data_IF_121575946433
#
_entry.id   IF_121575946433
#
_cell.length_a   1.000
_cell.length_b   1.000
_cell.length_c   1.000
_cell.angle_alpha   90.00
_cell.angle_beta   90.00
_cell.angle_gamma   90.00
#
_symmetry.space_group_name_H-M   'P 1'
#
loop_
_entity.id
_entity.type
_entity.pdbx_description
1 polymer ?
#
# COMPACT_ATOMS: atom_id res chain seq x y z
N UNK A 1 18.59 30.95 -12.96
CA UNK A 1 17.93 29.77 -13.36
C UNK A 1 16.37 30.36 -12.96
N UNK A 2 15.78 30.07 -14.35
CA UNK A 2 14.12 30.77 -14.72
C UNK A 2 13.34 29.57 -14.21
N UNK A 3 12.45 29.51 -13.24
CA UNK A 3 11.44 28.04 -12.98
C UNK A 3 9.93 28.90 -12.50
N UNK A 4 8.77 28.16 -13.53
CA UNK A 4 7.53 28.41 -13.69
C UNK A 4 6.90 28.06 -12.28
N UNK A 5 5.97 29.01 -12.19
CA UNK A 5 4.66 28.61 -10.99
C UNK A 5 3.87 28.80 -11.37
N UNK A 6 2.82 27.56 -11.07
CA UNK A 6 1.79 27.51 -11.96
C UNK A 6 0.59 27.16 -10.07
N UNK A 7 -0.38 28.93 -10.64
CA UNK A 7 -1.01 28.61 -9.09
C UNK A 7 -2.22 27.83 -9.31
N UNK A 8 -2.96 27.34 -8.45
CA UNK A 8 -4.13 26.96 -8.22
C UNK A 8 -5.03 27.59 -7.14
N UNK A 9 -6.32 28.33 -7.85
CA UNK A 9 -6.83 28.63 -6.84
C UNK A 9 -8.20 27.81 -5.93
N UNK A 10 -8.16 27.59 -4.63
CA UNK A 10 -9.76 26.91 -4.68
C UNK A 10 -10.39 27.85 -3.42
N UNK A 11 -11.48 28.04 -3.94
CA UNK A 11 -12.49 28.52 -2.84
C UNK A 11 -12.76 27.67 -1.74
N UNK A 12 -12.93 28.24 -0.66
CA UNK A 12 -13.49 28.20 0.94
C UNK A 12 -14.78 26.91 1.11
N UNK A 13 -14.51 25.57 1.39
CA UNK A 13 -16.16 25.61 1.74
C UNK A 13 -17.07 26.60 2.99
N UNK A 14 -18.16 26.15 2.91
CA UNK A 14 -18.83 26.91 3.47
C UNK A 14 -19.00 27.10 5.22
N UNK A 15 -18.32 25.97 5.82
CA UNK A 15 -17.72 25.13 7.06
C UNK A 15 -16.90 26.19 7.69
N UNK A 16 -15.88 26.47 6.58
CA UNK A 16 -13.98 26.97 6.76
C UNK A 16 -14.11 28.03 7.22
N UNK A 17 -15.01 28.86 6.85
CA UNK A 17 -14.95 30.52 6.81
C UNK A 17 -15.33 31.41 8.28
N UNK A 18 -14.24 30.45 9.70
CA UNK A 18 -14.29 30.97 10.85
C UNK A 18 -12.70 31.61 11.00
N UNK A 19 -12.34 31.96 9.92
CA UNK A 19 -10.91 32.54 10.08
C UNK A 19 -11.08 33.97 9.66
N UNK A 20 -11.40 34.60 10.75
CA UNK A 20 -11.33 36.20 10.19
C UNK A 20 -9.85 36.84 10.23
N UNK A 21 -9.82 37.11 8.89
CA UNK A 21 -8.48 37.90 7.90
C UNK A 21 -8.10 36.44 6.84
N UNK A 22 -8.64 35.36 6.87
CA UNK A 22 -8.15 35.08 5.21
C UNK A 22 -9.36 34.99 4.50
N UNK A 23 -8.75 35.24 3.27
CA UNK A 23 -9.44 36.25 1.94
C UNK A 23 -10.56 34.29 1.31
N UNK A 24 -10.99 34.92 0.50
CA UNK A 24 -12.19 33.87 -0.28
C UNK A 24 -11.92 32.49 -1.12
N UNK A 25 -10.35 32.74 -1.03
CA UNK A 25 -9.61 31.51 -1.49
C UNK A 25 -8.17 31.15 -1.01
N UNK A 26 -7.90 30.01 -1.44
CA UNK A 26 -7.00 29.45 -0.60
C UNK A 26 -5.97 29.18 -2.02
N UNK A 27 -4.96 29.53 -1.92
CA UNK A 27 -3.90 29.84 -3.20
C UNK A 27 -2.91 28.79 -3.01
N UNK A 28 -3.12 27.65 -3.76
CA UNK A 28 -1.63 26.97 -3.74
C UNK A 28 -0.75 27.03 -5.15
N UNK A 29 0.76 27.16 -4.69
CA UNK A 29 1.57 27.67 -6.15
C UNK A 29 2.21 26.19 -6.00
N UNK A 30 2.79 25.55 -7.17
CA UNK A 30 2.97 24.55 -7.68
C UNK A 30 4.20 25.02 -8.55
N UNK A 31 5.40 25.19 -8.09
CA UNK A 31 6.84 25.33 -8.52
C UNK A 31 7.45 24.40 -9.58
N UNK A 32 7.59 24.70 -11.35
CA UNK A 32 7.70 23.15 -11.78
C UNK A 32 8.84 23.74 -12.84
N UNK A 33 9.36 22.85 -13.24
CA UNK A 33 10.49 22.82 -14.25
C UNK A 33 10.06 22.57 -15.79
N UNK A 34 8.81 22.00 -15.83
CA UNK A 34 8.05 21.44 -16.99
C UNK A 34 7.98 22.21 -18.27
N UNK A 35 7.87 21.90 -19.26
CA UNK A 35 8.09 22.92 -20.07
C UNK A 35 6.31 22.91 -20.60
N UNK A 36 5.79 23.99 -20.37
CA UNK A 36 4.61 24.81 -19.66
C UNK A 36 4.13 24.47 -21.75
N UNK A 37 5.09 24.88 -22.68
CA UNK A 37 4.64 24.75 -24.20
C UNK A 37 4.37 23.23 -24.44
N UNK A 38 4.66 22.59 -23.92
CA UNK A 38 3.76 21.38 -23.95
C UNK A 38 2.98 20.58 -23.18
N UNK A 39 2.51 21.12 -21.84
CA UNK A 39 1.75 20.73 -20.52
C UNK A 39 0.91 21.55 -20.53
N UNK A 40 -0.03 21.32 -20.33
CA UNK A 40 -1.41 22.07 -19.92
C UNK A 40 -1.43 22.57 -18.30
N UNK A 41 -1.57 23.79 -17.75
CA UNK A 41 -1.61 23.93 -15.79
C UNK A 41 -2.14 22.91 -15.60
N UNK A 42 -3.78 22.23 -16.02
CA UNK A 42 -4.22 21.25 -15.52
C UNK A 42 -3.36 19.93 -15.15
N UNK A 43 -2.77 19.44 -16.68
CA UNK A 43 -1.74 18.63 -16.37
C UNK A 43 -0.68 19.07 -15.19
N UNK A 44 -0.25 19.84 -15.19
CA UNK A 44 0.88 20.04 -14.12
C UNK A 44 0.43 19.92 -13.01
N UNK A 45 -0.63 20.24 -12.09
CA UNK A 45 -1.12 20.03 -11.31
C UNK A 45 -1.72 18.63 -11.03
N UNK A 46 -2.25 17.90 -12.06
CA UNK A 46 -2.39 16.27 -11.79
C UNK A 46 -0.93 15.90 -11.80
N UNK A 47 -0.13 16.28 -12.38
CA UNK A 47 1.12 15.45 -12.36
C UNK A 47 1.41 15.77 -10.85
N UNK A 48 1.62 16.91 -10.56
CA UNK A 48 2.02 17.33 -8.83
C UNK A 48 0.94 16.29 -7.71
N UNK A 49 -0.36 16.37 -8.15
CA UNK A 49 -0.97 15.39 -6.96
C UNK A 49 -0.95 14.01 -6.82
N UNK A 50 -0.19 13.47 -8.00
CA UNK A 50 0.41 12.15 -7.64
C UNK A 50 1.23 11.73 -6.88
N UNK A 51 1.98 12.80 -6.77
CA UNK A 51 3.02 12.96 -5.48
C UNK A 51 2.60 12.63 -4.27
N UNK A 52 0.97 12.79 -3.90
CA UNK A 52 0.16 12.72 -2.38
C UNK A 52 0.14 11.32 -2.38
N UNK A 53 0.55 10.04 -3.18
CA UNK A 53 0.48 8.89 -2.99
C UNK A 53 1.83 8.31 -2.09
N UNK A 54 2.89 8.80 -2.05
CA UNK A 54 4.34 9.23 -1.42
C UNK A 54 3.77 8.89 -0.23
N UNK A 55 3.13 9.78 0.65
CA UNK A 55 2.58 9.85 1.75
C UNK A 55 2.22 8.89 2.30
N UNK A 56 0.92 7.87 1.69
CA UNK A 56 0.51 6.90 1.86
C UNK A 56 1.17 5.64 1.62
N UNK A 57 2.53 5.70 1.10
CA UNK A 57 3.47 4.67 0.97
C UNK A 57 4.41 4.73 2.29
N UNK A 58 4.70 6.01 2.80
CA UNK A 58 5.74 6.32 4.13
C UNK A 58 4.84 5.88 5.40
N UNK A 59 4.12 6.31 5.07
CA UNK A 59 3.25 5.79 6.31
C UNK A 59 2.93 4.64 6.55
N UNK A 60 2.49 4.07 5.20
CA UNK A 60 3.04 2.20 5.31
C UNK A 60 4.11 1.45 5.69
N UNK A 61 5.40 2.18 5.11
CA UNK A 61 6.37 1.60 5.69
C UNK A 61 6.79 1.94 7.26
N UNK A 62 6.22 3.06 7.77
CA UNK A 62 6.35 3.08 9.00
C UNK A 62 5.70 2.40 10.01
N UNK A 63 4.21 1.92 9.89
CA UNK A 63 3.51 1.16 10.65
C UNK A 63 2.93 0.13 10.06
N UNK A 64 3.05 -0.03 8.96
CA UNK A 64 2.71 -1.55 8.42
C UNK A 64 3.91 -2.25 8.04
N UNK A 65 4.90 -2.20 8.11
CA UNK A 65 6.69 -2.76 7.92
C UNK A 65 7.49 -2.21 9.49
N UNK A 66 6.82 -2.19 10.53
CA UNK A 66 7.28 -1.07 11.74
C UNK A 66 8.69 -0.69 11.82
N UNK A 67 8.73 0.45 10.64
CA UNK A 67 10.10 0.85 10.48
C UNK A 67 9.95 2.22 11.45
N UNK A 68 9.32 2.33 12.76
CA UNK A 68 9.19 3.47 13.61
C UNK A 68 10.30 2.83 14.55
N UNK A 69 9.78 1.59 15.30
CA UNK A 69 10.29 1.32 16.24
C UNK A 69 11.83 0.05 15.26
N UNK A 70 12.96 0.31 14.97
CA UNK A 70 14.22 -0.30 14.55
C UNK A 70 14.76 -1.63 15.88
N UNK A 71 15.14 -2.39 15.43
CA UNK A 71 15.02 -3.58 16.64
C UNK A 71 16.31 -3.80 17.34
N UNK A 72 17.22 -3.22 16.71
CA UNK A 72 18.91 -3.84 16.68
C UNK A 72 19.24 -2.13 17.30
N UNK A 73 20.38 -2.62 17.85
CA UNK A 73 21.29 -1.00 18.79
C UNK A 73 21.72 -0.90 17.70
N UNK A 74 22.70 -1.50 16.78
CA UNK A 74 23.63 -0.86 16.22
C UNK A 74 22.83 -0.57 14.42
N UNK A 75 23.47 0.63 13.90
CA UNK A 75 23.33 0.88 12.91
C UNK A 75 23.22 0.47 11.84
N UNK A 76 23.77 -0.33 11.22
CA UNK A 76 24.27 -1.38 10.25
C UNK A 76 22.88 -2.16 9.91
N UNK A 77 22.59 -3.03 11.08
CA UNK A 77 21.81 -3.91 11.09
C UNK A 77 20.74 -3.20 11.26
N UNK A 78 20.04 -1.97 11.62
CA UNK A 78 18.93 -1.50 11.13
C UNK A 78 19.09 -0.99 9.87
N UNK A 79 20.15 -0.48 9.04
CA UNK A 79 19.85 -0.36 7.78
C UNK A 79 19.73 -1.36 6.86
N UNK A 80 19.96 -2.62 7.47
CA UNK A 80 19.53 -3.88 6.81
C UNK A 80 18.48 -4.34 6.89
N UNK A 81 17.87 -4.45 8.31
CA UNK A 81 16.61 -4.49 8.27
C UNK A 81 15.82 -3.55 7.22
N UNK A 82 16.07 -2.01 7.67
CA UNK A 82 14.97 -1.49 6.21
C UNK A 82 15.34 -1.49 5.44
N UNK A 83 16.39 -2.10 4.45
CA UNK A 83 15.83 -2.77 3.25
C UNK A 83 15.41 -3.98 3.14
N UNK A 84 15.39 -4.86 4.08
CA UNK A 84 14.23 -6.23 4.00
C UNK A 84 13.01 -5.53 4.48
N UNK A 85 12.30 -4.90 4.69
CA UNK A 85 10.97 -4.09 4.88
C UNK A 85 10.53 -3.65 3.43
N UNK A 86 11.82 -2.97 2.63
CA UNK A 86 11.14 -2.09 1.74
C UNK A 86 11.47 -3.11 0.67
N UNK A 87 11.93 -4.12 0.30
CA UNK A 87 11.88 -5.26 -0.56
C UNK A 87 10.40 -6.02 -0.05
N UNK A 88 10.16 -6.20 1.08
CA UNK A 88 9.42 -6.90 1.18
C UNK A 88 7.96 -6.36 0.97
N UNK A 89 8.56 -4.39 1.28
CA UNK A 89 6.76 -3.75 0.65
C UNK A 89 6.52 -3.98 -1.04
N UNK A 90 7.80 -3.67 -1.35
CA UNK A 90 7.54 -4.39 -3.07
C UNK A 90 6.96 -4.97 -3.41
N UNK A 91 6.80 -6.50 -3.16
CA UNK A 91 6.63 -7.63 -2.97
C UNK A 91 4.78 -7.78 -2.95
N UNK A 92 4.81 -7.02 -1.54
CA UNK A 92 3.59 -7.23 -1.23
C UNK A 92 2.72 -6.27 -2.18
N UNK A 93 3.44 -5.12 -2.08
CA UNK A 93 2.91 -4.04 -3.49
C UNK A 93 2.29 -4.88 -5.02
N UNK A 94 3.68 -5.62 -5.12
CA UNK A 94 3.02 -6.58 -6.61
C UNK A 94 2.18 -7.60 -6.38
N UNK A 95 2.04 -8.13 -5.34
CA UNK A 95 0.78 -9.16 -5.10
C UNK A 95 -0.48 -8.26 -4.73
N UNK A 96 -0.31 -7.31 -4.30
CA UNK A 96 -2.00 -6.50 -4.14
C UNK A 96 -2.16 -6.13 -5.35
N UNK A 97 -1.10 -5.56 -6.60
CA UNK A 97 -1.40 -5.43 -8.03
C UNK A 97 -2.04 -6.43 -8.72
N UNK A 98 -1.71 -7.51 -8.35
CA UNK A 98 -1.87 -8.96 -8.87
C UNK A 98 -3.42 -9.49 -8.66
N UNK A 99 -3.28 -9.14 -7.27
CA UNK A 99 -4.50 -9.71 -6.47
C UNK A 99 -6.00 -8.84 -7.09
N UNK A 100 -5.83 -6.99 -7.03
CA UNK A 100 -6.99 -6.89 -7.64
C UNK A 100 -6.53 -5.23 -8.43
N UNK A 101 -6.03 -5.00 -9.42
CA UNK A 101 -5.29 -4.14 -10.33
C UNK A 101 -5.96 -2.88 -10.39
N UNK A 102 -7.25 -2.78 -10.31
CA UNK A 102 -8.67 -1.67 -10.19
C UNK A 102 -8.06 -1.09 -8.75
N UNK A 103 -8.03 -1.31 -7.66
CA UNK A 103 -7.75 -0.73 -6.55
C UNK A 103 -7.08 -1.90 -5.48
N UNK A 104 -5.30 -1.96 -5.42
CA UNK A 104 -4.70 -2.60 -4.94
C UNK A 104 -4.53 -2.35 -3.21
N UNK A 105 -5.02 -3.58 -2.34
CA UNK A 105 -4.59 -3.05 -1.08
C UNK A 105 -3.57 -3.00 -0.79
N UNK A 106 -3.01 -2.21 0.48
CA UNK A 106 -2.13 -2.19 1.45
C UNK A 106 -2.24 -2.97 2.18
N UNK A 107 -0.79 -3.24 2.85
CA UNK A 107 -0.43 -4.31 3.63
C UNK A 107 -0.99 -4.99 4.56
N UNK A 108 -1.80 -4.34 5.33
CA UNK A 108 -2.68 -4.68 6.46
C UNK A 108 -3.81 -5.12 5.31
N UNK A 109 -4.14 -5.19 4.71
CA UNK A 109 -5.47 -5.70 3.59
C UNK A 109 -5.72 -7.08 3.37
N UNK A 110 -3.64 -6.92 2.37
CA UNK A 110 -3.21 -8.57 2.24
C UNK A 110 -3.06 -9.56 3.40
N UNK A 111 -2.81 -8.98 4.50
CA UNK A 111 -2.21 -9.68 6.00
C UNK A 111 -3.54 -10.06 5.94
N UNK A 112 -4.82 -9.54 5.77
CA UNK A 112 -5.75 -10.16 7.04
C UNK A 112 -6.78 -11.00 5.68
N UNK A 113 -6.57 -10.90 4.41
CA UNK A 113 -6.67 -11.46 3.25
C UNK A 113 -5.87 -12.88 3.55
N UNK A 114 -5.16 -13.16 3.16
CA UNK A 114 -4.26 -14.37 3.05
C UNK A 114 -3.41 -14.55 4.18
N UNK A 115 -3.10 -14.19 5.31
CA UNK A 115 -2.43 -14.39 6.45
C UNK A 115 -3.31 -14.88 7.77
N UNK A 116 -3.81 -13.50 8.02
CA UNK A 116 -5.37 -13.62 9.26
C UNK A 116 -6.16 -14.55 9.21
N UNK A 117 -6.37 -15.65 8.63
CA UNK A 117 -7.38 -16.34 8.29
C UNK A 117 -7.69 -17.23 9.53
N UNK A 118 -8.36 -16.84 10.04
CA UNK A 118 -9.03 -17.74 11.21
C UNK A 118 -9.86 -19.10 11.41
N UNK A 119 -8.69 -19.71 11.52
CA UNK A 119 -8.76 -21.54 11.29
C UNK A 119 -8.36 -22.17 12.94
N UNK A 120 -9.00 -23.64 12.93
CA UNK A 120 -8.53 -24.85 14.15
C UNK A 120 -7.78 -25.65 13.74
N UNK A 121 -6.86 -25.85 13.91
CA UNK A 121 -5.93 -27.19 13.57
C UNK A 121 -6.25 -28.31 14.59
N UNK A 122 -6.72 -29.25 13.98
CA UNK A 122 -7.09 -30.54 14.37
C UNK A 122 -5.99 -31.55 13.82
N UNK A 123 -5.60 -32.55 14.91
CA UNK A 123 -5.22 -33.54 15.18
C UNK A 123 -6.18 -35.02 14.31
N UNK A 124 -6.46 -35.71 13.47
CA UNK A 124 -6.92 -37.03 13.35
C UNK A 124 -6.75 -38.10 12.61
N UNK A 125 -6.37 -39.00 13.03
CA UNK A 125 -6.18 -40.32 12.51
C UNK A 125 -4.67 -39.94 11.66
N UNK A 126 -3.48 -39.59 13.01
CA UNK A 126 -2.25 -39.19 12.41
C UNK A 126 -1.86 -38.34 11.43
N UNK A 127 -3.45 -37.37 10.89
CA UNK A 127 -3.12 -36.53 9.91
C UNK A 127 -3.41 -34.83 10.75
N UNK A 128 -2.79 -33.72 10.80
CA UNK A 128 -3.14 -32.42 10.69
C UNK A 128 -3.44 -31.92 9.61
N UNK A 129 -5.20 -31.46 10.53
CA UNK A 129 -6.27 -31.07 9.54
C UNK A 129 -6.26 -29.45 9.82
N UNK A 130 -6.09 -28.56 8.60
CA UNK A 130 -6.68 -27.41 9.17
C UNK A 130 -8.19 -27.06 8.79
N UNK A 131 -9.18 -26.81 9.86
CA UNK A 131 -10.50 -26.26 9.60
C UNK A 131 -10.68 -24.68 9.39
N UNK A 132 -10.89 -24.00 8.19
CA UNK A 132 -11.29 -23.17 8.04
C UNK A 132 -12.88 -22.76 7.70
N UNK A 133 -13.08 -21.56 7.44
CA UNK A 133 -14.65 -20.97 6.84
C UNK A 133 -14.71 -21.43 6.01
N UNK A 134 -16.10 -21.95 5.12
CA UNK A 134 -15.84 -22.42 3.81
C UNK A 134 -15.74 -21.11 2.90
N UNK A 135 -15.97 -19.82 3.22
CA UNK A 135 -15.42 -18.75 2.38
C UNK A 135 -14.22 -18.91 2.19
N UNK A 136 -13.37 -18.89 3.14
CA UNK A 136 -12.40 -19.10 3.18
C UNK A 136 -11.61 -20.02 2.12
N UNK A 137 -12.34 -21.46 2.53
CA UNK A 137 -11.60 -22.16 1.61
C UNK A 137 -12.00 -22.21 0.48
N UNK A 138 -13.05 -21.52 -0.13
CA UNK A 138 -13.50 -21.62 -1.77
C UNK A 138 -12.30 -20.62 -2.66
N UNK A 139 -12.19 -19.41 -1.35
CA UNK A 139 -11.17 -18.06 -2.02
C UNK A 139 -9.60 -19.14 -2.44
N UNK A 140 -9.28 -19.89 -1.13
CA UNK A 140 -8.00 -20.68 -1.51
C UNK A 140 -8.11 -21.21 -3.01
N UNK A 141 -9.29 -21.81 -3.10
CA UNK A 141 -9.32 -23.47 -4.12
C UNK A 141 -9.06 -22.11 -5.62
N UNK A 142 -10.48 -20.97 -5.54
CA UNK A 142 -10.27 -20.05 -6.41
C UNK A 142 -8.71 -19.27 -7.04
N UNK A 143 -8.03 -19.33 -6.20
CA UNK A 143 -6.51 -18.58 -6.11
C UNK A 143 -5.61 -19.83 -6.82
N UNK A 144 -5.94 -20.97 -6.50
CA UNK A 144 -5.42 -22.77 -7.11
C UNK A 144 -5.28 -22.70 -8.01
N UNK A 145 -6.60 -22.67 -8.33
CA UNK A 145 -7.01 -22.79 -9.61
C UNK A 145 -5.96 -21.73 -10.93
N UNK A 146 -6.42 -20.51 -10.02
CA UNK A 146 -5.73 -19.78 -11.06
C UNK A 146 -4.40 -19.30 -11.28
N UNK A 147 -3.80 -19.85 -9.90
CA UNK A 147 -2.28 -20.30 -10.37
C UNK A 147 -1.51 -21.44 -11.05
N UNK A 148 -2.77 -22.55 -10.98
CA UNK A 148 -2.41 -23.71 -11.86
C UNK A 148 -1.32 -24.41 -10.59
N UNK A 149 -1.51 -24.32 -9.55
CA UNK A 149 -1.35 -25.29 -8.14
C UNK A 149 -1.74 -26.68 -8.06
N UNK A 150 -0.86 -27.32 -8.58
CA UNK A 150 -1.27 -28.47 -8.63
C UNK A 150 -1.18 -28.99 -6.80
N UNK A 151 -2.17 -30.27 -6.63
CA UNK A 151 -2.41 -30.55 -5.39
C UNK A 151 -1.18 -31.09 -4.34
N UNK A 152 -0.72 -30.65 -3.64
CA UNK A 152 0.52 -31.40 -2.95
C UNK A 152 0.17 -32.78 -2.01
N UNK A 153 0.63 -33.64 -2.63
CA UNK A 153 0.61 -34.90 -2.23
C UNK A 153 0.91 -34.86 -0.54
N UNK A 154 0.50 -35.60 0.10
CA UNK A 154 -0.15 -35.51 1.27
C UNK A 154 1.44 -36.29 2.02
N UNK A 155 2.53 -35.01 2.74
CA UNK A 155 3.49 -35.67 3.47
C UNK A 155 3.48 -36.64 3.28
N UNK A 156 4.27 -38.35 2.92
CA UNK A 156 4.34 -39.36 3.69
C UNK A 156 5.37 -39.29 4.81
N UNK A 157 4.52 -39.27 6.13
CA UNK A 157 4.33 -39.66 7.46
C UNK A 157 5.23 -41.38 7.44
N UNK A 158 6.32 -41.40 7.27
CA UNK A 158 6.89 -42.34 7.59
C UNK A 158 6.75 -42.90 9.09
#
# INVERSE_FOLDING_TARGET
MRFAVVVKRQKYGVEEQMQLGRGIYKYYGVVTNLPLRNWSLPSVIEHHNKRGNAENFIREEKYGYDLKHFPCQELKANHAFGLLAVAAHNILRWVAIHDNPSRPRFAKGIRRTFIEIPAIVVSHARLLVLRVSEAAFKEVIRIREALELKPYSPISTA
#
